data_IF_092395913839
#
_entry.id   IF_092395913839
#
_cell.length_a   1.000
_cell.length_b   1.000
_cell.length_c   1.000
_cell.angle_alpha   90.00
_cell.angle_beta   90.00
_cell.angle_gamma   90.00
#
_symmetry.space_group_name_H-M   'P 1'
#
loop_
_entity.id
_entity.type
_entity.pdbx_description
1 polymer ?
#
# COMPACT_ATOMS: atom_id res chain seq x y z
N UNK A 1 23.71 -9.81 12.12
CA UNK A 1 22.24 -9.50 12.90
C UNK A 1 21.46 -9.13 12.24
N UNK A 2 20.20 -9.57 11.93
CA UNK A 2 19.02 -9.02 11.36
C UNK A 2 18.01 -8.36 12.68
N UNK A 3 17.84 -7.24 12.39
CA UNK A 3 16.61 -6.41 13.01
C UNK A 3 15.19 -6.49 12.32
N UNK A 4 14.38 -6.27 13.20
CA UNK A 4 12.65 -6.10 12.23
C UNK A 4 12.27 -5.05 13.29
N UNK A 5 11.95 -3.84 12.28
CA UNK A 5 11.97 -2.55 12.88
C UNK A 5 9.93 -2.73 12.68
N UNK A 6 9.29 -2.55 13.46
CA UNK A 6 8.02 -1.87 13.20
C UNK A 6 7.42 -0.76 13.88
N UNK A 7 7.16 0.42 12.95
CA UNK A 7 6.63 1.83 13.03
C UNK A 7 5.64 2.22 11.87
N UNK A 8 5.31 3.28 11.98
CA UNK A 8 4.50 3.88 11.16
C UNK A 8 4.97 5.13 10.82
N UNK A 9 6.16 5.13 10.46
CA UNK A 9 7.09 6.60 10.49
C UNK A 9 7.57 5.77 8.77
N UNK A 10 7.47 6.34 8.14
CA UNK A 10 7.74 5.78 6.39
C UNK A 10 9.45 6.42 6.69
N UNK A 11 9.68 8.00 6.89
CA UNK A 11 11.21 8.44 6.58
C UNK A 11 12.00 7.26 7.65
N UNK A 12 11.86 7.06 8.68
CA UNK A 12 12.65 5.68 9.35
C UNK A 12 13.18 5.18 8.35
N UNK A 13 11.32 4.45 8.06
CA UNK A 13 11.74 3.32 6.93
C UNK A 13 12.64 3.37 5.74
N UNK A 14 12.61 4.62 5.46
CA UNK A 14 13.39 4.81 4.27
C UNK A 14 14.59 4.90 4.02
N UNK A 15 15.25 5.72 5.20
CA UNK A 15 16.61 5.62 5.84
C UNK A 15 17.11 4.27 6.28
N UNK A 16 16.63 3.73 6.88
CA UNK A 16 17.66 2.27 7.70
C UNK A 16 16.97 1.18 7.22
N UNK A 17 15.90 0.53 6.81
CA UNK A 17 15.10 -0.67 5.90
C UNK A 17 15.84 -0.91 4.65
N UNK A 18 15.64 -2.05 4.48
CA UNK A 18 16.37 -2.75 3.07
C UNK A 18 15.20 -3.58 2.41
N UNK A 19 14.23 -3.65 2.80
CA UNK A 19 12.97 -4.35 2.81
C UNK A 19 11.88 -3.89 4.13
N UNK A 20 10.50 -3.57 3.27
CA UNK A 20 9.15 -3.22 3.71
C UNK A 20 8.02 -4.11 3.79
N UNK A 21 7.48 -4.75 4.87
CA UNK A 21 6.16 -5.14 4.72
C UNK A 21 5.62 -4.24 5.04
N UNK A 22 4.26 -4.43 4.11
CA UNK A 22 2.68 -3.01 4.16
C UNK A 22 1.75 -3.83 4.76
N UNK A 23 1.48 -3.20 6.62
CA UNK A 23 0.11 -4.74 6.90
C UNK A 23 -1.01 -3.34 6.89
N UNK A 24 -2.22 -3.98 6.41
CA UNK A 24 -3.22 -3.38 6.20
C UNK A 24 -4.27 -4.49 7.32
N UNK A 25 -5.31 -4.07 8.01
CA UNK A 25 -6.26 -4.85 8.33
C UNK A 25 -5.63 -6.59 8.69
N UNK A 26 -5.06 -6.11 9.79
CA UNK A 26 -4.08 -7.90 9.74
C UNK A 26 -3.80 -8.60 8.40
N UNK A 27 -3.31 -7.96 7.44
CA UNK A 27 -3.25 -8.63 6.30
C UNK A 27 -1.46 -7.70 5.99
N UNK A 28 -0.89 -8.55 5.20
CA UNK A 28 0.35 -8.10 4.88
C UNK A 28 -0.33 -7.77 3.01
N UNK A 29 -0.28 -6.55 2.41
CA UNK A 29 -0.52 -6.57 1.39
C UNK A 29 0.27 -5.95 0.64
N UNK A 30 1.51 -5.33 0.89
CA UNK A 30 2.72 -5.74 -0.13
C UNK A 30 4.00 -5.55 0.71
N UNK A 31 5.07 -6.66 0.22
CA UNK A 31 5.92 -6.86 0.53
C UNK A 31 7.07 -6.28 -0.59
N UNK A 32 8.25 -5.40 -0.58
CA UNK A 32 8.90 -4.78 -1.48
C UNK A 32 10.45 -4.57 -0.47
N UNK A 33 11.57 -4.70 -1.57
CA UNK A 33 12.79 -3.41 -1.35
C UNK A 33 12.14 -2.53 -1.16
N UNK A 34 13.05 -1.71 -0.38
CA UNK A 34 13.17 -0.18 0.26
C UNK A 34 12.62 0.76 -1.53
N UNK A 35 13.63 0.51 -2.08
CA UNK A 35 13.39 1.44 -3.17
C UNK A 35 12.58 1.07 -4.08
N UNK A 36 12.12 -0.09 -4.03
CA UNK A 36 10.57 -0.04 -5.37
C UNK A 36 9.65 0.05 -4.76
N UNK A 37 9.63 -0.14 -3.32
CA UNK A 37 8.07 0.29 -2.64
C UNK A 37 8.05 1.40 -2.62
N UNK A 38 8.98 2.52 -2.64
CA UNK A 38 8.61 4.42 -2.67
C UNK A 38 8.63 4.51 -4.05
N UNK A 39 9.95 3.85 -4.83
CA UNK A 39 9.08 4.23 -6.33
C UNK A 39 8.05 3.68 -7.03
N UNK A 40 7.82 3.15 -7.23
CA UNK A 40 6.54 1.87 -7.56
C UNK A 40 5.83 1.22 -6.62
N UNK A 41 5.16 1.55 -5.57
CA UNK A 41 4.17 1.21 -5.25
C UNK A 41 3.10 0.58 -5.82
N UNK A 42 2.96 -1.13 -5.41
CA UNK A 42 2.21 -2.17 -5.70
C UNK A 42 0.48 -1.71 -5.37
N UNK A 43 0.50 -1.72 -4.23
CA UNK A 43 -0.95 -1.55 -3.37
C UNK A 43 -1.37 -0.37 -3.45
N UNK A 44 -2.57 0.63 -3.44
CA UNK A 44 -3.26 1.50 -3.42
C UNK A 44 -3.21 2.15 -2.30
N UNK A 45 -3.24 1.08 -1.06
CA UNK A 45 -2.95 1.94 0.42
C UNK A 45 -1.41 2.12 0.64
N UNK A 46 -0.50 1.57 0.17
CA UNK A 46 0.91 2.04 -0.04
C UNK A 46 1.15 3.04 -0.97
N UNK A 47 0.75 3.30 -1.68
CA UNK A 47 0.72 4.55 -2.68
C UNK A 47 0.40 6.15 -1.72
N UNK A 48 -1.26 5.93 -1.10
CA UNK A 48 -1.85 6.45 0.00
C UNK A 48 -1.02 6.47 0.97
N UNK A 49 -0.56 6.04 1.67
CA UNK A 49 0.49 6.19 3.20
C UNK A 49 1.86 7.27 1.94
N UNK A 50 2.21 6.87 1.29
CA UNK A 50 3.44 7.97 0.29
C UNK A 50 3.09 8.71 -0.04
N UNK A 51 1.63 9.09 -0.45
CA UNK A 51 1.25 10.41 -1.03
C UNK A 51 0.38 11.13 0.37
N UNK A 52 0.49 10.97 1.71
CA UNK A 52 0.49 11.54 2.91
C UNK A 52 1.51 11.85 3.78
N UNK A 53 2.83 11.31 3.08
CA UNK A 53 4.24 11.87 3.87
C UNK A 53 4.22 13.18 3.89
N UNK A 54 5.06 14.04 4.54
CA UNK A 54 5.26 15.37 4.48
C UNK A 54 6.45 15.45 3.73
N UNK A 55 6.59 16.53 2.56
CA UNK A 55 7.26 16.79 1.72
C UNK A 55 8.19 18.25 1.90
N UNK A 56 9.48 17.69 2.44
CA UNK A 56 10.32 18.70 2.81
C UNK A 56 9.96 20.29 1.96
N UNK A 57 9.72 21.26 2.44
CA UNK A 57 9.01 22.63 1.48
C UNK A 57 8.04 22.85 1.31
N UNK A 58 6.53 22.08 1.49
CA UNK A 58 5.76 21.86 1.29
C UNK A 58 4.79 22.22 2.43
N UNK A 59 4.97 23.81 2.88
CA UNK A 59 4.21 24.52 3.48
C UNK A 59 2.99 25.17 3.25
N UNK A 60 2.01 24.39 2.35
CA UNK A 60 0.74 24.69 2.05
C UNK A 60 0.28 24.02 1.44
N UNK A 61 0.09 22.73 1.67
CA UNK A 61 -0.97 21.94 1.07
C UNK A 61 -1.57 20.79 2.66
N UNK A 62 -3.01 20.55 2.85
CA UNK A 62 -3.83 19.19 3.31
C UNK A 62 -2.75 18.16 2.78
N UNK A 63 -1.86 17.47 3.75
CA UNK A 63 -1.81 16.17 3.57
C UNK A 63 -2.62 15.65 3.09
N UNK A 64 -2.49 14.54 2.09
CA UNK A 64 -2.97 13.76 1.53
C UNK A 64 -3.75 12.77 2.71
N UNK A 65 -4.58 11.93 2.85
CA UNK A 65 -5.43 11.76 3.61
C UNK A 65 -6.18 10.41 3.06
N UNK A 66 -6.34 9.21 3.43
CA UNK A 66 -7.27 8.02 3.01
C UNK A 66 -8.01 8.49 3.77
N UNK A 67 -9.31 8.41 3.20
CA UNK A 67 -10.41 8.58 3.35
C UNK A 67 -10.76 7.42 4.35
N UNK A 68 -12.19 7.32 4.78
CA UNK A 68 -12.93 6.31 5.62
C UNK A 68 -11.82 5.77 6.60
N UNK A 69 -12.00 4.47 7.45
CA UNK A 69 -11.76 3.72 8.44
C UNK A 69 -11.56 2.72 8.25
N UNK A 70 -10.23 1.87 9.16
CA UNK A 70 -10.19 0.29 8.81
C UNK A 70 -11.24 -0.52 9.60
N UNK A 71 -11.72 -1.52 8.62
CA UNK A 71 -13.13 -2.61 9.09
C UNK A 71 -12.25 -2.74 10.54
N UNK A 72 -13.25 -3.49 11.22
CA UNK A 72 -12.97 -3.91 12.49
C UNK A 72 -13.06 -5.28 12.48
N UNK A 73 -11.81 -5.76 13.52
CA UNK A 73 -11.46 -6.93 13.61
C UNK A 73 -11.90 -7.78 13.56
N UNK A 74 -13.47 -7.64 14.04
CA UNK A 74 -14.66 -8.97 14.41
C UNK A 74 -15.94 -8.90 13.13
N UNK A 75 -15.25 -8.10 12.37
CA UNK A 75 -16.52 -7.81 10.60
C UNK A 75 -15.54 -7.90 9.73
N UNK A 76 -14.45 -8.76 9.43
CA UNK A 76 -13.96 -8.59 7.79
C UNK A 76 -14.62 -8.15 6.95
N UNK A 77 -14.32 -7.74 6.02
CA UNK A 77 -15.49 -7.74 4.56
C UNK A 77 -15.22 -8.72 3.74
N UNK A 78 -15.92 -9.31 3.12
CA UNK A 78 -15.92 -10.15 1.85
C UNK A 78 -14.79 -9.41 1.31
N UNK A 79 -13.87 -10.20 0.21
CA UNK A 79 -13.27 -9.52 -0.35
C UNK A 79 -12.06 -8.89 0.26
N UNK A 80 -11.48 -7.95 -0.81
CA UNK A 80 -10.62 -6.93 -0.26
C UNK A 80 -11.00 -6.36 0.54
N UNK A 81 -10.19 -5.88 1.82
CA UNK A 81 -10.38 -5.80 3.03
C UNK A 81 -9.92 -4.09 2.81
N UNK A 82 -9.11 -3.88 1.80
CA UNK A 82 -9.20 -2.26 1.67
C UNK A 82 -10.27 -1.57 0.49
N UNK A 83 -11.02 -2.26 -0.17
CA UNK A 83 -12.28 -1.73 -1.16
C UNK A 83 -12.69 -0.82 -0.58
N UNK A 84 -13.20 -0.60 0.26
CA UNK A 84 -14.00 0.54 1.17
C UNK A 84 -13.34 1.67 0.87
N UNK A 85 -11.99 2.16 1.22
CA UNK A 85 -11.13 3.12 1.03
C UNK A 85 -10.14 3.34 -0.34
N UNK A 86 -10.66 2.36 -1.40
CA UNK A 86 -9.59 2.05 -2.60
C UNK A 86 -10.47 2.91 -3.60
N UNK A 87 -9.69 3.83 -4.32
CA UNK A 87 -9.87 4.54 -5.58
C UNK A 87 -10.26 3.95 -6.76
N UNK A 88 -9.65 2.73 -7.08
CA UNK A 88 -9.44 1.67 -7.77
C UNK A 88 -10.18 0.54 -7.50
N UNK A 89 -11.03 0.78 -6.57
CA UNK A 89 -11.99 -0.86 -6.26
C UNK A 89 -12.82 -1.03 -7.43
N UNK A 90 -13.46 -2.55 -7.35
CA UNK A 90 -14.54 -2.55 -8.82
C UNK A 90 -14.97 -3.88 -8.39
N UNK A 91 -15.83 -4.16 -8.96
CA UNK A 91 -16.88 -5.38 -8.46
C UNK A 91 -16.37 -6.84 -7.79
N UNK A 92 -15.20 -7.23 -8.36
CA UNK A 92 -14.06 -8.27 -8.28
C UNK A 92 -13.38 -8.13 -6.59
N UNK A 93 -13.41 -6.28 -6.75
CA UNK A 93 -12.66 -6.70 -4.92
C UNK A 93 -13.76 -6.77 -3.91
N UNK A 94 -15.04 -6.91 -4.16
CA UNK A 94 -16.25 -6.93 -3.46
C UNK A 94 -16.32 -8.49 -2.86
N UNK A 95 -15.93 -9.14 -3.74
CA UNK A 95 -16.41 -10.59 -4.02
C UNK A 95 -15.55 -11.22 -3.71
N UNK A 96 -13.93 -11.11 -3.95
CA UNK A 96 -12.97 -11.94 -4.21
C UNK A 96 -11.93 -11.55 -3.50
N UNK A 97 -11.02 -12.10 -2.14
CA UNK A 97 -9.52 -11.72 -1.85
C UNK A 97 -8.77 -11.61 -2.50
N UNK A 98 -8.35 -10.88 -2.72
CA UNK A 98 -7.21 -11.17 -3.89
C UNK A 98 -5.94 -11.93 -2.85
N UNK A 99 -5.10 -12.93 -3.48
CA UNK A 99 -3.62 -13.73 -2.91
C UNK A 99 -2.80 -12.54 -3.25
N UNK A 100 -1.70 -13.03 -2.04
CA UNK A 100 -0.61 -12.80 -2.09
C UNK A 100 0.03 -12.95 -3.30
N UNK A 101 0.22 -12.50 -4.52
CA UNK A 101 0.83 -12.53 -5.35
C UNK A 101 2.15 -11.79 -5.83
N UNK A 102 3.34 -12.59 -6.09
CA UNK A 102 4.43 -12.54 -6.64
C UNK A 102 4.71 -11.83 -7.61
N UNK A 103 5.37 -10.22 -7.64
CA UNK A 103 5.29 -8.84 -8.88
C UNK A 103 6.57 -8.87 -9.18
N UNK A 104 7.38 -9.83 -8.69
CA UNK A 104 8.65 -9.40 -9.37
C UNK A 104 9.49 -9.85 -8.13
N UNK A 105 11.05 -9.64 -8.38
CA UNK A 105 12.15 -10.14 -7.70
C UNK A 105 11.83 -9.27 -5.85
N UNK A 106 11.58 -10.61 -5.09
CA UNK A 106 11.18 -10.17 -3.72
C UNK A 106 10.55 -8.84 -3.41
N UNK A 107 9.67 -9.11 -4.54
CA UNK A 107 8.24 -8.60 -3.98
C UNK A 107 7.37 -9.02 -4.55
N UNK A 108 6.09 -8.57 -3.77
CA UNK A 108 4.77 -9.14 -3.57
C UNK A 108 3.82 -8.31 -3.16
N UNK A 109 2.55 -8.45 -4.21
CA UNK A 109 1.50 -7.49 -3.53
C UNK A 109 0.17 -8.24 -3.33
N UNK A 110 -0.85 -7.87 -2.55
CA UNK A 110 -2.04 -8.51 -1.62
C UNK A 110 -3.28 -7.69 -2.93
N UNK A 111 -3.11 -8.02 -4.33
CA UNK A 111 -4.04 -6.50 -4.48
C UNK A 111 -4.72 -7.08 -6.04
N UNK A 112 -6.12 -6.76 -6.91
CA UNK A 112 -6.17 -7.67 -8.15
C UNK A 112 -5.54 -6.71 -9.53
N UNK A 113 -5.35 -5.54 -8.79
CA UNK A 113 -4.34 -4.79 -9.98
C UNK A 113 -3.40 -5.31 -10.35
N UNK A 114 -2.52 -5.93 -9.78
CA UNK A 114 -1.83 -7.32 -9.88
C UNK A 114 -1.74 -8.17 -11.10
N UNK A 115 -2.86 -8.61 -11.51
CA UNK A 115 -3.44 -9.75 -12.40
C UNK A 115 -4.28 -8.57 -13.73
N UNK A 116 -4.80 -7.45 -13.30
CA UNK A 116 -5.39 -6.35 -13.89
C UNK A 116 -4.27 -4.96 -14.43
N UNK A 117 -3.26 -5.41 -15.13
CA UNK A 117 -2.46 -4.05 -14.92
C UNK A 117 -3.02 -2.89 -15.46
N UNK A 118 -3.95 -2.62 -16.71
CA UNK A 118 -4.63 -1.96 -17.28
C UNK A 118 -5.40 -0.94 -16.57
N UNK A 119 -5.88 -1.72 -15.21
CA UNK A 119 -6.60 -0.77 -14.16
C UNK A 119 -5.86 0.22 -13.09
N UNK A 120 -4.34 -0.19 -13.57
CA UNK A 120 -3.17 0.32 -12.94
C UNK A 120 -3.34 1.51 -12.66
N UNK A 121 -3.98 2.48 -13.87
CA UNK A 121 -3.78 4.13 -14.13
C UNK A 121 -3.69 5.09 -12.70
N UNK A 122 -2.59 5.88 -13.03
CA UNK A 122 -2.54 6.70 -11.81
C UNK A 122 -1.84 6.55 -10.67
N UNK A 123 -1.41 5.16 -10.46
CA UNK A 123 -0.67 4.30 -9.26
C UNK A 123 0.88 4.95 -9.33
N UNK A 124 1.37 4.42 -10.50
CA UNK A 124 2.57 4.82 -10.81
C UNK A 124 3.42 6.13 -10.87
N UNK A 125 2.56 7.62 -10.87
CA UNK A 125 2.90 8.92 -10.14
C UNK A 125 3.41 9.18 -9.08
N UNK A 126 3.09 8.18 -7.77
CA UNK A 126 3.18 8.65 -6.84
C UNK A 126 4.29 9.27 -6.35
N UNK A 127 5.43 8.69 -6.81
CA UNK A 127 7.05 8.89 -6.64
C UNK A 127 7.54 10.31 -7.78
N UNK A 128 6.79 10.61 -8.31
CA UNK A 128 7.46 12.04 -9.00
C UNK A 128 7.29 13.11 -8.35
#
# INVERSE_FOLDING_TARGET
>A
MAVLLITHDLGIVAETCTRVLVMYAGQIVEAAPVERLFETPAHPYTAGLLRAMPRLGDHRGRLATIPGSVPSPTAWPVGCRFRDRCDYAWERCAHEAPPLAVIGARAAARCHLVTEPERRRGLAQVGA
#
